data_IF_433185756341
#
_entry.id   IF_433185756341
#
_cell.length_a   1.000
_cell.length_b   1.000
_cell.length_c   1.000
_cell.angle_alpha   90.00
_cell.angle_beta   90.00
_cell.angle_gamma   90.00
#
_symmetry.space_group_name_H-M   'P 1'
#
loop_
_entity.id
_entity.type
_entity.pdbx_description
1 polymer ?
#
# COMPACT_ATOMS: atom_id res chain seq x y z
N UNK A 1 -13.24 -36.02 -8.17
CA UNK A 1 -12.60 -35.19 -9.57
C UNK A 1 -11.45 -35.12 -8.49
N UNK A 2 -10.49 -35.55 -8.83
CA UNK A 2 -9.13 -36.35 -8.45
C UNK A 2 -8.00 -34.85 -8.07
N UNK A 3 -8.42 -33.67 -8.88
CA UNK A 3 -7.69 -32.72 -8.34
C UNK A 3 -8.75 -31.52 -7.52
N UNK A 4 -9.97 -32.13 -6.87
CA UNK A 4 -10.65 -31.52 -5.78
C UNK A 4 -10.33 -32.32 -4.96
N UNK A 5 -9.82 -33.59 -4.83
CA UNK A 5 -9.33 -34.41 -3.53
C UNK A 5 -8.31 -33.83 -3.33
N UNK A 6 -7.55 -33.75 -4.39
CA UNK A 6 -5.93 -32.85 -4.28
C UNK A 6 -5.90 -31.73 -3.49
N UNK A 7 -6.80 -30.70 -3.89
CA UNK A 7 -6.94 -29.57 -3.10
C UNK A 7 -7.46 -29.99 -1.54
N UNK A 8 -8.15 -30.57 -1.17
CA UNK A 8 -8.44 -31.30 0.56
C UNK A 8 -7.92 -31.91 1.00
N UNK A 9 -6.83 -32.81 0.50
CA UNK A 9 -5.55 -33.23 0.85
C UNK A 9 -4.13 -32.46 1.07
N UNK A 10 -4.25 -31.39 0.99
CA UNK A 10 -3.38 -30.24 1.20
C UNK A 10 -1.97 -30.22 0.36
N UNK A 11 -2.11 -31.43 -0.42
CA UNK A 11 -0.66 -30.91 -1.58
C UNK A 11 -0.94 -29.91 -2.30
N UNK A 12 -0.12 -28.76 -2.36
CA UNK A 12 0.35 -27.92 -3.20
C UNK A 12 0.61 -28.01 -3.98
N UNK A 13 0.66 -28.11 -5.10
CA UNK A 13 1.24 -28.15 -6.58
C UNK A 13 1.62 -26.89 -6.69
N UNK A 14 2.75 -26.27 -5.74
CA UNK A 14 3.29 -25.28 -6.36
C UNK A 14 3.23 -24.05 -5.38
N UNK A 15 4.32 -23.34 -5.10
CA UNK A 15 4.12 -21.86 -3.95
C UNK A 15 2.89 -21.04 -4.34
N UNK A 16 2.14 -20.71 -3.64
CA UNK A 16 1.22 -19.88 -3.17
C UNK A 16 1.52 -18.35 -3.57
N UNK A 17 1.26 -17.77 -4.64
CA UNK A 17 1.87 -16.50 -5.20
C UNK A 17 0.90 -15.58 -4.70
N UNK A 18 1.24 -14.81 -3.86
CA UNK A 18 0.52 -12.98 -3.35
C UNK A 18 1.08 -12.38 -3.13
N UNK A 19 0.26 -11.25 -3.63
CA UNK A 19 0.49 -9.92 -4.00
C UNK A 19 0.26 -9.12 -2.53
N UNK A 20 0.99 -8.17 -2.54
CA UNK A 20 -0.14 -7.08 -1.30
C UNK A 20 1.03 -5.28 -1.98
N UNK A 21 0.06 -4.71 -1.22
CA UNK A 21 0.43 -3.04 -1.13
C UNK A 21 1.83 -3.57 -0.20
N UNK A 22 3.00 -2.56 -0.39
CA UNK A 22 3.94 -2.58 0.83
C UNK A 22 3.31 -1.97 2.03
N UNK A 23 2.16 -1.09 2.34
CA UNK A 23 2.12 -0.90 3.62
C UNK A 23 1.47 -2.03 4.37
N UNK A 24 0.35 -3.00 3.20
CA UNK A 24 -0.58 -4.01 3.97
C UNK A 24 0.59 -4.89 4.13
N UNK A 25 1.86 -5.54 3.54
CA UNK A 25 2.93 -6.40 3.51
C UNK A 25 3.61 -6.31 5.04
N UNK A 26 4.16 -4.89 5.17
CA UNK A 26 4.41 -4.62 6.56
C UNK A 26 3.85 -4.61 7.56
N UNK A 27 2.51 -4.07 7.54
CA UNK A 27 1.83 -3.85 9.16
C UNK A 27 0.42 -4.70 9.21
N UNK A 28 0.11 -5.33 8.26
CA UNK A 28 -1.05 -6.29 8.39
C UNK A 28 -0.83 -7.60 8.44
N UNK A 29 0.41 -8.23 7.55
CA UNK A 29 0.31 -9.98 6.85
C UNK A 29 1.19 -10.66 7.61
N UNK A 30 1.78 -9.53 8.20
CA UNK A 30 3.18 -10.47 9.43
C UNK A 30 2.52 -11.63 10.62
N UNK A 31 1.65 -10.86 11.40
CA UNK A 31 0.69 -11.98 12.34
C UNK A 31 -0.11 -13.47 11.30
N UNK A 32 -0.62 -13.18 10.29
CA UNK A 32 -1.52 -13.63 8.85
C UNK A 32 -0.40 -14.80 8.85
N UNK A 33 0.36 -14.46 8.20
CA UNK A 33 1.21 -15.18 7.26
C UNK A 33 2.01 -16.29 8.61
N UNK A 34 2.74 -15.70 9.98
CA UNK A 34 3.38 -16.77 10.60
C UNK A 34 2.22 -17.43 11.05
N UNK A 35 0.37 -17.14 11.28
CA UNK A 35 -0.49 -18.12 11.75
C UNK A 35 -0.60 -19.17 10.68
N UNK A 36 -0.64 -18.78 9.37
CA UNK A 36 -0.90 -19.34 8.33
C UNK A 36 0.07 -20.53 8.16
N UNK A 37 1.55 -20.08 8.52
CA UNK A 37 2.49 -20.95 8.36
C UNK A 37 2.36 -22.32 9.12
N UNK A 38 2.31 -22.17 10.39
CA UNK A 38 2.32 -23.09 11.56
C UNK A 38 0.81 -23.84 11.15
N UNK A 39 -0.11 -23.38 10.94
CA UNK A 39 -0.96 -24.63 10.43
C UNK A 39 -1.09 -25.13 8.90
N UNK A 40 -0.41 -24.64 7.67
CA UNK A 40 0.06 -25.21 6.40
C UNK A 40 1.82 -24.97 6.51
N UNK A 41 2.25 -25.82 7.18
CA UNK A 41 3.78 -25.40 7.47
C UNK A 41 4.56 -26.11 5.47
N UNK A 42 3.71 -26.92 5.00
CA UNK A 42 3.78 -27.44 3.86
C UNK A 42 3.74 -26.64 2.40
N UNK A 43 3.17 -25.17 2.80
CA UNK A 43 2.81 -24.41 1.65
C UNK A 43 3.76 -23.56 1.70
N UNK A 44 4.59 -22.78 0.63
CA UNK A 44 5.56 -21.91 0.56
C UNK A 44 4.29 -20.69 -0.68
N UNK A 45 4.84 -19.55 0.48
CA UNK A 45 4.24 -18.83 0.35
C UNK A 45 4.81 -17.75 -0.34
N UNK A 46 4.82 -16.81 -1.92
CA UNK A 46 5.38 -16.50 -2.34
C UNK A 46 4.84 -14.71 -2.63
N UNK A 47 5.65 -13.83 -1.55
CA UNK A 47 4.71 -12.51 -1.31
C UNK A 47 5.67 -11.27 -2.47
N UNK A 48 4.72 -10.87 -2.88
CA UNK A 48 5.55 -9.83 -3.97
C UNK A 48 4.96 -8.69 -3.86
N UNK A 49 5.36 -6.96 -3.43
CA UNK A 49 5.00 -6.08 -3.10
C UNK A 49 5.14 -4.95 -4.33
N UNK A 50 3.94 -4.00 -4.80
CA UNK A 50 3.38 -3.22 -5.47
C UNK A 50 2.62 -2.52 -5.51
N UNK A 51 1.85 -2.12 -6.48
CA UNK A 51 0.74 -0.76 -6.49
C UNK A 51 -0.26 -1.67 -6.98
N UNK A 52 -1.37 -1.12 -6.45
CA UNK A 52 -2.76 -1.69 -6.52
C UNK A 52 -2.87 -2.30 -8.47
N UNK A 53 -2.51 -1.36 -9.39
CA UNK A 53 -2.39 -1.41 -10.55
C UNK A 53 -1.84 -2.39 -11.25
N UNK A 54 -0.23 -2.83 -10.62
CA UNK A 54 0.89 -3.98 -10.55
C UNK A 54 0.30 -5.23 -10.47
N UNK A 55 -0.23 -4.98 -9.18
CA UNK A 55 -0.75 -6.10 -8.72
C UNK A 55 -2.27 -6.60 -9.28
N UNK A 56 -2.96 -6.21 -9.60
CA UNK A 56 -4.01 -6.13 -10.35
C UNK A 56 -3.73 -6.86 -11.58
N UNK A 57 -3.31 -6.89 -12.33
CA UNK A 57 -2.53 -7.16 -13.77
C UNK A 57 -1.86 -8.45 -13.91
N UNK A 58 -1.34 -8.30 -12.15
CA UNK A 58 -0.72 -9.72 -12.32
C UNK A 58 -1.51 -11.12 -12.06
N UNK A 59 -2.43 -10.89 -11.02
CA UNK A 59 -3.62 -11.64 -10.86
C UNK A 59 -4.52 -11.74 -12.61
N UNK A 60 -4.45 -10.60 -12.93
CA UNK A 60 -5.43 -11.10 -14.54
C UNK A 60 -4.55 -11.69 -15.66
N UNK A 61 -3.25 -11.87 -14.99
CA UNK A 61 -2.32 -12.44 -15.68
C UNK A 61 -1.90 -13.88 -15.46
N UNK A 62 -2.87 -14.81 -14.10
CA UNK A 62 -2.70 -15.66 -13.76
C UNK A 62 -0.96 -15.61 -13.14
N UNK A 63 -0.21 -14.51 -12.96
CA UNK A 63 1.05 -14.13 -12.21
C UNK A 63 0.92 -14.36 -10.61
N UNK A 64 -0.12 -14.29 -10.36
CA UNK A 64 -0.50 -14.38 -8.68
C UNK A 64 -1.96 -14.70 -8.77
N UNK A 65 -2.15 -15.39 -7.33
CA UNK A 65 -3.40 -16.09 -6.78
C UNK A 65 -4.12 -15.47 -6.47
N UNK A 66 -3.46 -14.31 -5.74
CA UNK A 66 -4.66 -13.05 -4.97
C UNK A 66 -3.69 -12.06 -4.82
N UNK A 67 -4.13 -10.61 -4.63
CA UNK A 67 -3.75 -9.74 -4.29
C UNK A 67 -4.28 -9.12 -3.20
N UNK A 68 -3.34 -8.43 -2.09
CA UNK A 68 -4.29 -7.28 -1.53
C UNK A 68 -4.04 -5.76 -1.92
N UNK A 69 -4.89 -5.64 -2.16
CA UNK A 69 -4.98 -3.96 -3.05
C UNK A 69 -5.47 -3.08 -2.04
N UNK A 70 -5.77 -1.93 -2.25
CA UNK A 70 -6.83 -0.74 -2.02
C UNK A 70 -7.46 0.27 -3.23
N UNK A 71 -8.91 0.54 -2.83
CA UNK A 71 -9.56 1.24 -3.25
C UNK A 71 -8.99 2.53 -4.17
N UNK A 72 -9.35 3.21 -5.00
CA UNK A 72 -10.06 3.27 -5.80
C UNK A 72 -9.08 2.08 -7.07
N UNK A 73 -10.23 1.30 -7.82
CA UNK A 73 -9.65 0.50 -8.72
C UNK A 73 -10.88 0.14 -9.33
N UNK A 74 -10.55 -0.44 -10.98
CA UNK A 74 -11.60 -1.06 -11.72
C UNK A 74 -10.84 -2.48 -11.86
N UNK A 75 -11.60 -3.78 -11.71
CA UNK A 75 -11.16 -4.66 -11.94
C UNK A 75 -12.54 -5.83 -12.14
N UNK A 76 -13.51 -5.95 -13.17
CA UNK A 76 -14.52 -6.20 -13.58
C UNK A 76 -14.89 -7.55 -13.50
N UNK A 77 -13.39 -8.27 -13.79
CA UNK A 77 -13.24 -9.77 -14.09
C UNK A 77 -12.79 -10.34 -12.84
N UNK A 78 -12.24 -9.99 -11.55
CA UNK A 78 -11.55 -10.26 -10.62
C UNK A 78 -12.87 -10.35 -9.20
N UNK A 79 -12.99 -11.07 -8.51
CA UNK A 79 -13.72 -11.23 -7.78
C UNK A 79 -12.96 -10.34 -6.26
N UNK A 80 -13.99 -9.96 -5.17
CA UNK A 80 -13.58 -8.72 -4.34
C UNK A 80 -13.69 -9.48 -2.78
N UNK A 81 -13.17 -8.94 -1.99
CA UNK A 81 -13.63 -9.59 -0.54
C UNK A 81 -12.85 -8.26 0.23
N UNK A 82 -13.54 -7.33 0.69
CA UNK A 82 -13.36 -6.43 1.68
C UNK A 82 -12.32 -7.01 2.84
N UNK A 83 -11.15 -6.79 3.49
CA UNK A 83 -11.02 -7.63 4.40
C UNK A 83 -9.92 -6.50 5.54
N UNK A 84 -9.46 -5.28 5.21
CA UNK A 84 -9.06 -4.07 6.17
C UNK A 84 -9.63 -3.13 5.87
N UNK A 85 -10.00 -1.55 6.78
CA UNK A 85 -9.92 -0.91 6.53
C UNK A 85 -8.73 0.26 6.96
N UNK A 86 -8.28 1.25 5.59
CA UNK A 86 -7.08 1.65 6.33
C UNK A 86 -7.62 3.54 6.21
N UNK A 87 -7.49 4.02 7.52
CA UNK A 87 -7.37 5.57 7.86
C UNK A 87 -6.01 5.87 7.00
N UNK A 88 -5.99 6.68 6.21
CA UNK A 88 -4.60 7.36 5.06
C UNK A 88 -4.80 9.07 5.65
N UNK A 89 -3.78 9.32 6.68
CA UNK A 89 -3.14 10.80 6.85
C UNK A 89 -2.77 11.37 6.16
N UNK A 90 -2.21 12.71 6.29
CA UNK A 90 -1.23 13.65 5.54
C UNK A 90 -0.37 13.66 6.29
N UNK A 91 0.85 13.83 5.69
CA UNK A 91 1.84 14.23 6.40
C UNK A 91 2.84 14.79 5.85
N UNK A 92 3.24 16.17 6.58
CA UNK A 92 4.45 17.08 6.91
C UNK A 92 5.59 16.97 7.38
N UNK A 93 6.68 18.03 7.13
CA UNK A 93 7.50 18.53 8.60
C UNK A 93 6.93 18.65 9.56
N UNK A 94 7.70 18.72 10.32
CA UNK A 94 6.88 19.10 11.96
C UNK A 94 6.54 20.59 12.32
N UNK A 95 7.56 21.67 11.31
CA UNK A 95 7.78 22.55 11.15
C UNK A 95 6.31 23.62 10.02
N UNK A 96 5.93 22.75 9.32
CA UNK A 96 4.85 22.95 8.72
C UNK A 96 3.66 23.51 9.46
N UNK A 97 3.05 24.66 8.75
CA UNK A 97 1.65 25.28 8.86
C UNK A 97 0.65 23.65 8.93
N UNK A 98 -0.39 24.02 10.04
CA UNK A 98 -1.43 23.15 9.84
C UNK A 98 -1.95 23.00 8.52
N UNK A 99 -2.20 22.11 7.86
CA UNK A 99 -2.72 21.62 6.90
C UNK A 99 -4.08 21.27 7.08
N UNK A 100 -5.23 22.27 6.61
CA UNK A 100 -6.65 22.07 6.29
C UNK A 100 -7.29 21.58 5.42
N UNK A 101 -6.60 22.08 3.65
CA UNK A 101 -7.11 22.02 2.29
C UNK A 101 -5.82 22.30 1.53
N UNK A 102 -5.95 21.26 0.33
CA UNK A 102 -4.72 21.14 -0.92
C UNK A 102 -3.63 22.37 -0.68
N UNK A 103 -4.30 23.72 -0.89
CA UNK A 103 -4.42 25.56 -0.71
C UNK A 103 -3.61 25.34 0.10
N UNK A 104 -3.13 25.00 1.09
CA UNK A 104 -2.40 25.36 2.22
C UNK A 104 -0.93 24.83 1.79
N UNK A 105 -0.93 23.99 1.71
CA UNK A 105 0.62 22.97 1.00
C UNK A 105 1.00 23.99 -0.16
N UNK A 106 -0.04 24.79 -0.80
CA UNK A 106 0.69 25.86 -2.21
C UNK A 106 1.74 24.68 -3.02
N UNK A 107 2.55 25.22 -3.75
CA UNK A 107 3.04 23.94 -4.68
C UNK A 107 4.31 23.27 -3.83
N UNK A 108 3.63 22.54 -3.36
CA UNK A 108 4.60 21.52 -2.30
C UNK A 108 5.21 20.52 -2.95
N UNK A 109 6.18 19.40 -3.05
CA UNK A 109 6.50 18.17 -3.69
C UNK A 109 5.69 17.43 -3.17
N UNK A 110 5.02 16.56 -4.02
CA UNK A 110 4.25 15.12 -3.07
C UNK A 110 5.32 14.25 -3.64
N UNK A 111 5.45 13.37 -1.99
CA UNK A 111 6.42 12.40 -1.99
C UNK A 111 5.20 11.08 -2.21
N UNK A 112 5.56 10.00 -2.89
CA UNK A 112 4.15 9.13 -3.73
C UNK A 112 4.98 7.93 -3.85
N UNK A 113 4.35 6.69 -4.07
CA UNK A 113 4.76 5.46 -4.60
C UNK A 113 4.33 5.49 -6.29
N UNK A 114 4.92 5.25 -7.27
CA UNK A 114 5.03 5.33 -8.15
C UNK A 114 3.73 5.12 -9.12
N UNK A 115 3.32 5.79 -10.40
CA UNK A 115 1.77 5.23 -10.73
C UNK A 115 1.16 3.95 -10.59
N UNK A 116 -0.15 3.73 -10.58
CA UNK A 116 -0.82 2.84 -9.82
C UNK A 116 -1.23 2.47 -8.39
N UNK A 117 -0.95 3.23 -7.60
CA UNK A 117 -0.65 3.39 -6.29
C UNK A 117 -2.07 4.14 -5.58
N UNK A 118 -3.16 3.59 -5.09
CA UNK A 118 -4.15 3.95 -5.33
C UNK A 118 -3.95 5.05 -4.22
N UNK A 119 -3.40 5.12 -3.23
CA UNK A 119 -3.00 6.17 -2.27
C UNK A 119 -2.55 7.47 -3.08
N UNK A 120 -1.47 7.19 -3.70
CA UNK A 120 -1.04 8.50 -4.88
C UNK A 120 -2.41 8.95 -5.31
N UNK A 121 -3.19 8.71 -6.23
CA UNK A 121 -4.23 8.68 -7.09
C UNK A 121 -5.15 9.23 -5.81
N UNK A 122 -5.12 9.00 -4.82
CA UNK A 122 -5.79 9.54 -3.68
C UNK A 122 -5.66 11.13 -3.37
N UNK A 123 -4.32 11.26 -3.09
CA UNK A 123 -4.03 12.61 -3.03
C UNK A 123 -3.72 13.74 -4.65
N UNK A 124 -3.60 13.25 -5.67
CA UNK A 124 -3.63 13.78 -6.61
C UNK A 124 -5.29 14.49 -6.99
N UNK A 125 -6.03 13.41 -6.57
CA UNK A 125 -7.27 13.51 -6.63
C UNK A 125 -7.93 14.92 -5.81
N UNK A 126 -7.10 14.86 -4.44
CA UNK A 126 -7.33 15.98 -3.50
C UNK A 126 -6.82 17.19 -3.65
N UNK A 127 -5.47 17.08 -4.60
CA UNK A 127 -5.14 18.63 -4.81
C UNK A 127 -5.94 18.88 -6.28
N UNK A 128 -6.31 17.88 -7.14
CA UNK A 128 -7.51 18.80 -8.35
C UNK A 128 -8.63 19.32 -8.22
N UNK A 129 -9.27 18.45 -7.05
CA UNK A 129 -10.54 18.93 -6.44
C UNK A 129 -10.26 20.47 -5.76
N UNK A 130 -8.84 21.01 -5.77
CA UNK A 130 -8.60 22.49 -5.19
C UNK A 130 -8.31 23.28 -6.32
N UNK A 131 -7.99 22.94 -7.48
CA UNK A 131 -7.22 23.37 -8.37
C UNK A 131 -5.75 24.33 -8.35
N UNK A 132 -5.55 23.05 -7.16
CA UNK A 132 -3.76 23.25 -6.77
C UNK A 132 -2.98 22.31 -7.51
N UNK A 133 -1.51 22.41 -8.07
CA UNK A 133 -1.06 21.16 -9.00
C UNK A 133 0.53 21.44 -7.76
N UNK A 134 0.98 20.28 -7.82
CA UNK A 134 2.33 20.02 -7.29
C UNK A 134 2.91 20.71 -7.92
N UNK A 135 4.19 21.28 -6.75
CA UNK A 135 5.16 21.77 -7.70
C UNK A 135 6.09 19.94 -8.66
N UNK A 136 6.12 19.25 -8.01
CA UNK A 136 6.65 18.23 -8.77
C UNK A 136 6.44 16.73 -7.66
N UNK A 137 6.57 15.67 -8.40
CA UNK A 137 6.37 14.17 -7.37
C UNK A 137 7.68 13.98 -7.42
N UNK A 138 8.37 13.08 -6.19
CA UNK A 138 8.89 12.12 -5.83
C UNK A 138 8.57 10.74 -5.66
N UNK A 139 9.13 10.14 -6.30
CA UNK A 139 8.67 8.55 -6.56
C UNK A 139 9.29 7.65 -5.65
N UNK A 140 9.08 7.15 -4.86
CA UNK A 140 9.66 6.01 -3.51
C UNK A 140 9.05 4.63 -3.58
N UNK A 141 9.41 3.83 -3.52
CA UNK A 141 8.94 2.45 -3.46
C UNK A 141 9.02 2.03 -1.95
N UNK A 142 9.28 2.56 -0.68
CA UNK A 142 9.06 2.41 0.56
C UNK A 142 8.47 3.43 1.60
N UNK A 143 7.67 3.12 2.43
CA UNK A 143 7.20 4.32 3.40
C UNK A 143 8.35 4.90 4.46
N UNK A 144 9.33 4.07 4.62
CA UNK A 144 10.23 4.37 5.70
C UNK A 144 11.58 5.61 4.68
N UNK A 145 11.78 5.30 3.52
CA UNK A 145 12.21 6.64 2.60
C UNK A 145 11.10 7.79 2.73
N UNK A 146 9.84 7.57 2.05
CA UNK A 146 8.98 8.50 2.02
C UNK A 146 8.85 9.30 3.37
N UNK A 147 8.62 8.92 4.20
CA UNK A 147 8.14 9.58 5.98
C UNK A 147 9.67 10.03 6.01
N UNK A 148 10.90 9.60 6.08
CA UNK A 148 11.88 9.97 6.35
C UNK A 148 12.54 11.34 5.41
N UNK A 149 12.14 11.10 3.65
CA UNK A 149 12.02 12.68 2.99
C UNK A 149 11.23 13.60 4.21
N UNK A 150 9.18 13.68 3.80
CA UNK A 150 8.81 14.35 4.72
C UNK A 150 9.29 14.82 5.63
N UNK A 151 9.86 14.16 6.73
CA UNK A 151 10.44 14.34 8.07
C UNK A 151 11.52 15.48 8.00
N UNK A 152 12.08 15.15 6.73
CA UNK A 152 13.46 16.14 6.44
C UNK A 152 13.12 17.59 5.68
N UNK A 153 11.61 17.66 5.69
CA UNK A 153 10.97 19.01 4.84
C UNK A 153 11.07 19.04 3.28
N UNK A 154 11.37 17.88 2.48
CA UNK A 154 11.30 17.91 1.28
C UNK A 154 10.02 17.90 0.82
N UNK A 155 8.79 17.85 1.22
CA UNK A 155 7.70 17.80 1.00
C UNK A 155 6.40 17.07 1.51
N UNK A 156 5.37 16.58 1.00
CA UNK A 156 4.11 15.84 1.70
C UNK A 156 3.67 14.81 1.49
N UNK A 157 3.14 14.01 2.02
CA UNK A 157 2.71 12.36 1.38
C UNK A 157 1.17 12.05 2.32
N UNK A 158 1.04 11.20 1.41
CA UNK A 158 -0.34 10.44 2.27
C UNK A 158 -0.17 9.43 2.51
N UNK A 159 -0.02 8.43 3.98
CA UNK A 159 0.21 6.95 4.16
C UNK A 159 -0.85 6.91 5.20
N UNK A 160 -0.93 5.44 5.23
CA UNK A 160 -1.73 4.87 5.61
C UNK A 160 -0.99 4.90 7.50
N UNK A 161 -2.35 5.47 8.49
CA UNK A 161 -1.64 5.15 9.97
C UNK A 161 -1.14 4.13 10.80
N UNK A 162 -1.46 2.53 9.84
CA UNK A 162 -1.02 1.36 9.73
C UNK A 162 0.79 1.10 9.79
N UNK A 163 1.09 2.35 9.49
CA UNK A 163 2.64 1.98 8.80
C UNK A 163 3.40 3.33 10.05
N UNK A 164 2.93 3.78 10.21
CA UNK A 164 3.64 4.97 11.36
C UNK A 164 3.98 4.36 12.84
N UNK A 165 3.09 3.50 13.75
CA UNK A 165 3.62 2.61 14.59
C UNK A 165 4.81 1.66 14.50
N UNK A 166 5.28 1.77 13.34
CA UNK A 166 6.38 0.50 12.76
C UNK A 166 7.58 1.35 12.17
N UNK A 167 7.21 2.64 12.51
CA UNK A 167 8.76 3.34 11.92
C UNK A 167 9.31 3.80 13.16
N UNK A 168 10.52 3.51 13.28
CA UNK A 168 11.38 3.90 14.63
C UNK A 168 11.71 5.37 14.40
N UNK A 169 10.26 6.34 13.89
CA UNK A 169 10.49 7.76 13.80
C UNK A 169 9.98 8.21 14.58
N UNK A 170 10.64 9.42 15.70
CA UNK A 170 9.80 9.96 16.73
C UNK A 170 8.45 10.30 16.32
N UNK A 171 7.36 10.46 16.87
CA UNK A 171 6.15 10.91 16.13
C UNK A 171 6.58 12.85 16.65
N UNK A 172 7.40 12.93 17.49
CA UNK A 172 7.59 14.27 17.74
C UNK A 172 8.47 14.96 16.08
N UNK A 173 8.72 14.43 14.88
CA UNK A 173 9.34 15.16 13.93
C UNK A 173 8.09 15.46 12.53
N UNK A 174 6.53 14.37 12.88
CA UNK A 174 5.77 14.78 12.20
C UNK A 174 4.42 15.71 12.78
N UNK A 175 3.56 16.11 11.89
CA UNK A 175 2.40 15.90 11.97
C UNK A 175 1.11 15.84 11.27
#
# INVERSE_FOLDING_TARGET
DEAEADMRAGSSLGPFRLGSLESTAGSRLPPLLSRYHRLHPTVVIELQTGTTGALLQRVIDHRLEAAFVSEPFTAPTLSRLPVFEEELVLVTAKDHAPVRRAADLGRSTLIAFAHGCSYRKRLEDWFGASDVLPARVLEFASYPAIIACVAAGTGCAIVPVSVLPKLSIPPASMR
#
